data_IF_953781107007
#
_entry.id   IF_953781107007
#
_cell.length_a   1.000
_cell.length_b   1.000
_cell.length_c   1.000
_cell.angle_alpha   90.00
_cell.angle_beta   90.00
_cell.angle_gamma   90.00
#
_symmetry.space_group_name_H-M   'P 1'
#
loop_
_entity.id
_entity.type
_entity.pdbx_description
1 polymer ?
#
# COMPACT_ATOMS: atom_id res chain seq x y z
N UNK A 1 5.01 -1.26 15.39
CA UNK A 1 5.67 -0.45 15.80
C UNK A 1 6.48 -0.90 16.09
N UNK A 2 7.11 -2.13 16.74
CA UNK A 2 8.25 -3.10 17.20
C UNK A 2 9.42 -2.45 16.07
N UNK A 3 8.73 -3.05 14.04
CA UNK A 3 9.52 -3.29 13.40
C UNK A 3 10.12 -1.73 12.50
N UNK A 4 9.36 -0.75 13.35
CA UNK A 4 9.62 0.58 12.51
C UNK A 4 11.29 1.26 12.54
N UNK A 5 12.16 1.14 13.96
CA UNK A 5 13.33 0.83 14.26
C UNK A 5 13.92 0.64 13.05
N UNK A 6 13.51 -0.27 12.68
CA UNK A 6 14.59 -0.97 11.48
C UNK A 6 14.40 -1.07 10.33
N UNK A 7 13.02 -0.58 9.81
CA UNK A 7 13.13 0.43 8.39
C UNK A 7 13.52 1.47 8.52
N UNK A 8 13.34 2.00 9.81
CA UNK A 8 14.07 3.96 9.67
C UNK A 8 15.45 3.24 9.42
N UNK A 9 16.02 2.46 10.34
CA UNK A 9 17.73 2.35 10.02
C UNK A 9 17.93 1.37 9.07
N UNK A 10 17.32 0.51 8.11
CA UNK A 10 17.30 -0.03 6.75
C UNK A 10 17.76 1.43 5.83
N UNK A 11 16.23 2.25 6.23
CA UNK A 11 16.35 3.63 4.65
C UNK A 11 17.54 4.55 5.34
N UNK A 12 17.74 4.94 6.76
CA UNK A 12 18.74 5.78 6.77
C UNK A 12 20.57 5.09 6.25
N UNK A 13 20.72 3.60 6.47
CA UNK A 13 21.57 2.75 5.60
C UNK A 13 21.46 3.30 4.08
N UNK A 14 20.44 2.81 3.41
CA UNK A 14 20.87 3.10 1.79
C UNK A 14 21.39 4.64 1.32
N UNK A 15 20.56 5.78 3.11
CA UNK A 15 20.57 7.07 2.46
C UNK A 15 21.91 7.10 2.35
N UNK A 16 22.59 6.81 3.52
CA UNK A 16 24.26 6.73 3.49
C UNK A 16 25.11 6.51 2.30
N UNK A 17 24.52 5.41 1.53
CA UNK A 17 25.35 4.45 0.39
C UNK A 17 24.74 5.51 -0.63
N UNK A 18 24.35 6.61 -0.86
CA UNK A 18 23.80 7.15 -1.43
C UNK A 18 22.57 6.51 -2.60
N UNK A 19 22.27 5.32 -2.32
CA UNK A 19 21.22 4.69 -3.24
C UNK A 19 19.58 4.47 -2.71
N UNK A 20 19.21 5.87 -1.85
CA UNK A 20 18.28 6.06 -1.74
C UNK A 20 17.35 6.29 -2.82
N UNK A 21 16.27 5.09 -3.14
CA UNK A 21 15.02 5.25 -3.93
C UNK A 21 14.21 6.23 -3.99
N UNK A 22 13.78 6.84 -5.47
CA UNK A 22 13.61 8.08 -5.36
C UNK A 22 11.90 7.79 -4.15
N UNK A 23 11.13 8.90 -3.85
CA UNK A 23 9.39 8.89 -3.28
C UNK A 23 9.10 7.90 -4.10
N UNK A 24 8.69 7.87 -5.25
CA UNK A 24 7.97 7.37 -6.07
C UNK A 24 7.98 6.10 -6.26
N UNK A 25 9.57 5.35 -6.21
CA UNK A 25 9.34 3.54 -6.21
C UNK A 25 9.58 3.40 -4.88
N UNK A 26 9.63 3.87 -3.75
CA UNK A 26 9.25 3.42 -2.19
C UNK A 26 7.87 3.35 -2.12
N UNK A 27 7.01 4.23 -2.92
CA UNK A 27 5.50 3.88 -2.86
C UNK A 27 5.46 3.18 -3.73
N UNK A 28 5.99 2.65 -5.25
CA UNK A 28 5.33 1.57 -5.89
C UNK A 28 6.15 0.36 -5.15
N UNK A 29 6.70 0.20 -4.58
CA UNK A 29 7.15 -0.88 -3.53
C UNK A 29 6.18 -1.39 -2.80
N UNK A 30 5.83 -0.36 -1.93
CA UNK A 30 4.92 -0.50 -0.67
C UNK A 30 3.28 -1.16 -1.46
N UNK A 31 3.23 -0.55 -2.73
CA UNK A 31 1.80 -1.54 -3.40
C UNK A 31 2.04 -2.86 -3.64
N UNK A 32 3.09 -2.91 -4.47
CA UNK A 32 3.97 -4.09 -4.71
C UNK A 32 3.54 -5.45 -3.42
N UNK A 33 4.27 -5.11 -2.92
CA UNK A 33 4.18 -5.47 -1.42
C UNK A 33 3.27 -5.85 -0.75
N UNK A 34 2.00 -4.97 -0.30
CA UNK A 34 0.55 -5.19 -0.96
C UNK A 34 -0.15 -5.97 -1.53
N UNK A 35 0.00 -6.42 -2.41
CA UNK A 35 -0.40 -7.16 -3.54
C UNK A 35 0.18 -8.49 -3.29
N UNK A 36 1.01 -8.62 -3.13
CA UNK A 36 1.98 -9.94 -2.72
C UNK A 36 1.46 -10.51 -1.32
N UNK A 37 1.21 -9.68 -0.57
CA UNK A 37 0.30 -9.92 1.00
C UNK A 37 -0.88 -10.57 0.52
N UNK A 38 -1.57 -10.03 -0.64
CA UNK A 38 -3.17 -10.72 -0.73
C UNK A 38 -3.15 -12.19 -1.77
N UNK A 39 -2.40 -12.08 -2.33
CA UNK A 39 -1.43 -13.84 -3.11
C UNK A 39 -1.44 -14.82 -2.15
N UNK A 40 -0.53 -13.85 -1.28
CA UNK A 40 -0.44 -14.79 -0.23
C UNK A 40 -1.84 -15.51 0.69
N UNK A 41 -2.38 -14.00 0.86
CA UNK A 41 -3.93 -14.99 1.56
C UNK A 41 -5.03 -15.84 0.68
N UNK A 42 -4.61 -16.12 -0.80
CA UNK A 42 -5.16 -16.78 -1.58
C UNK A 42 -5.22 -18.12 -0.84
N UNK A 43 -3.62 -18.80 -0.23
CA UNK A 43 -3.28 -19.91 0.04
C UNK A 43 -4.41 -20.11 0.86
N UNK A 44 -4.77 -19.95 2.46
CA UNK A 44 -5.88 -20.24 3.42
C UNK A 44 -7.07 -19.52 2.83
N UNK A 45 -7.34 -19.06 2.04
CA UNK A 45 -8.73 -19.07 1.76
C UNK A 45 -9.54 -20.09 1.00
N UNK A 46 -7.98 -20.85 -0.15
CA UNK A 46 -8.76 -22.15 -0.45
C UNK A 46 -8.60 -23.19 0.37
N UNK A 47 -7.94 -23.36 1.46
CA UNK A 47 -7.95 -24.14 2.16
C UNK A 47 -9.14 -23.93 2.72
N UNK A 48 -9.29 -22.79 3.34
CA UNK A 48 -10.50 -22.90 4.07
C UNK A 48 -11.84 -22.93 3.14
N UNK A 49 -11.73 -23.18 1.82
CA UNK A 49 -12.78 -23.06 1.14
C UNK A 49 -13.47 -24.58 1.11
N UNK A 50 -11.81 -25.54 0.79
CA UNK A 50 -12.26 -27.21 1.08
C UNK A 50 -12.38 -27.75 2.35
N UNK A 51 -13.08 -27.08 3.37
CA UNK A 51 -13.14 -27.23 4.55
C UNK A 51 -12.22 -27.82 5.70
N UNK A 52 -10.42 -26.86 4.96
CA UNK A 52 -9.84 -28.02 5.77
C UNK A 52 -8.84 -26.28 6.77
N UNK A 53 -9.03 -26.19 8.47
CA UNK A 53 -8.93 -25.18 9.09
C UNK A 53 -7.81 -24.58 8.94
N UNK A 54 -7.13 -23.58 8.24
CA UNK A 54 -6.22 -22.48 8.10
C UNK A 54 -5.67 -22.14 9.22
N UNK A 55 -4.39 -22.41 9.71
CA UNK A 55 -3.99 -22.15 10.66
C UNK A 55 -3.51 -20.57 11.24
N UNK A 56 -3.60 -20.06 12.17
CA UNK A 56 -3.12 -18.94 12.93
C UNK A 56 -2.27 -18.12 12.01
N UNK A 57 -0.93 -19.24 11.85
CA UNK A 57 0.05 -18.61 11.25
C UNK A 57 -0.27 -17.90 10.46
N UNK A 58 -0.68 -17.74 9.17
CA UNK A 58 -0.99 -17.43 7.73
C UNK A 58 -1.46 -16.25 8.36
N UNK A 59 -2.34 -15.90 9.28
CA UNK A 59 -2.72 -14.33 9.22
C UNK A 59 -1.46 -13.73 10.47
N UNK A 60 -0.97 -14.13 10.92
CA UNK A 60 0.70 -13.22 11.59
C UNK A 60 1.47 -13.32 10.16
N UNK A 61 1.61 -14.16 8.97
CA UNK A 61 2.43 -14.21 7.58
C UNK A 61 2.08 -12.88 7.13
N UNK A 62 0.85 -12.73 7.06
CA UNK A 62 0.31 -11.74 6.39
C UNK A 62 0.12 -10.26 6.52
N UNK A 63 -0.39 -10.00 8.21
CA UNK A 63 -0.13 -8.81 8.65
C UNK A 63 1.20 -8.33 8.60
N UNK A 64 2.64 -9.69 8.97
CA UNK A 64 3.58 -9.39 8.51
C UNK A 64 3.84 -8.53 7.70
N UNK A 65 3.60 -8.91 6.01
CA UNK A 65 4.04 -8.21 4.70
C UNK A 65 3.14 -7.09 4.93
N UNK A 66 1.80 -7.24 5.44
CA UNK A 66 1.03 -5.90 4.98
C UNK A 66 1.90 -4.81 5.78
N UNK A 67 2.38 -5.01 7.09
CA UNK A 67 3.00 -3.79 8.04
C UNK A 67 4.03 -3.68 7.54
N UNK A 68 4.58 -4.32 6.84
CA UNK A 68 5.78 -4.20 6.19
C UNK A 68 5.69 -2.87 5.21
N UNK A 69 4.73 -3.22 4.34
CA UNK A 69 4.47 -2.42 3.04
C UNK A 69 3.80 -0.91 3.83
N UNK A 70 3.20 -0.81 4.51
CA UNK A 70 2.46 -0.07 5.29
C UNK A 70 3.71 1.25 6.06
N UNK A 71 5.00 0.50 6.49
CA UNK A 71 6.11 1.39 7.11
C UNK A 71 6.62 1.79 5.82
N UNK A 72 6.55 1.21 4.75
CA UNK A 72 7.15 1.68 3.37
C UNK A 72 6.51 3.16 2.94
N UNK A 73 4.57 2.68 2.99
CA UNK A 73 4.03 3.44 2.63
C UNK A 73 3.07 4.94 3.61
N UNK A 74 3.45 4.70 5.26
CA UNK A 74 3.45 6.36 5.71
C UNK A 74 3.95 7.18 5.76
N UNK A 75 5.85 7.20 6.09
CA UNK A 75 6.12 8.04 5.81
C UNK A 75 6.72 8.46 4.71
N UNK A 76 6.45 7.99 3.66
CA UNK A 76 6.65 8.31 2.30
C UNK A 76 5.31 9.48 1.61
N UNK A 77 4.35 8.55 1.79
CA UNK A 77 2.51 9.67 1.63
C UNK A 77 2.79 10.91 2.47
N UNK A 78 3.10 10.69 3.60
CA UNK A 78 3.15 12.49 4.46
C UNK A 78 4.13 13.12 4.30
N UNK A 79 5.36 12.57 3.72
CA UNK A 79 6.39 13.22 3.60
C UNK A 79 6.27 13.64 1.61
N UNK A 80 5.49 13.36 0.60
CA UNK A 80 4.83 13.81 0.01
C UNK A 80 3.99 14.41 -0.38
N UNK A 81 2.62 14.72 0.49
CA UNK A 81 2.15 15.41 1.03
C UNK A 81 2.31 16.89 1.35
N UNK A 82 3.52 17.06 2.57
CA UNK A 82 4.14 18.01 2.74
C UNK A 82 4.94 18.90 1.94
N UNK A 83 5.76 17.96 1.35
CA UNK A 83 6.83 18.58 0.33
C UNK A 83 6.20 18.94 -0.75
N UNK A 84 5.15 18.67 -1.49
CA UNK A 84 4.36 19.00 -2.48
C UNK A 84 3.36 20.09 -2.27
N UNK A 85 3.07 20.07 -0.75
CA UNK A 85 1.97 21.33 -0.52
C UNK A 85 2.31 22.62 -1.20
N UNK A 86 1.72 23.55 -1.70
CA UNK A 86 2.22 25.16 -1.45
C UNK A 86 1.78 25.41 0.13
N UNK A 87 2.93 26.25 0.32
CA UNK A 87 2.97 26.78 1.64
C UNK A 87 2.12 27.49 2.35
N UNK A 88 1.29 28.20 1.47
CA UNK A 88 -0.22 28.62 2.12
C UNK A 88 -1.09 27.68 2.44
N UNK A 89 -0.87 26.13 1.73
CA UNK A 89 -2.26 25.35 1.85
C UNK A 89 -1.34 23.85 2.36
N UNK A 90 -0.80 23.68 2.93
CA UNK A 90 -0.16 22.66 3.42
C UNK A 90 -1.27 21.80 4.26
N UNK A 91 -1.61 22.71 5.33
CA UNK A 91 -2.99 21.98 6.20
C UNK A 91 -4.43 21.16 4.85
N UNK A 92 -4.08 21.60 4.11
CA UNK A 92 -5.10 21.72 3.28
C UNK A 92 -4.57 20.48 2.59
N UNK A 93 -3.72 20.05 1.45
CA UNK A 93 -2.91 19.04 0.97
C UNK A 93 -2.84 17.79 1.69
N UNK A 94 -2.91 17.86 3.07
CA UNK A 94 -3.28 16.90 4.61
C UNK A 94 -4.14 16.11 4.70
N UNK A 95 -5.36 17.24 4.67
CA UNK A 95 -6.95 17.23 4.13
C UNK A 95 -7.06 16.18 3.35
N UNK A 96 -6.69 16.23 2.10
CA UNK A 96 -6.84 15.76 0.95
C UNK A 96 -6.63 13.91 0.98
N UNK A 97 -4.78 13.98 1.59
CA UNK A 97 -4.62 12.80 2.10
C UNK A 97 -5.05 11.45 2.99
N UNK A 98 -6.15 12.28 3.80
CA UNK A 98 -6.67 11.75 4.55
C UNK A 98 -8.50 11.20 4.15
N UNK A 99 -8.54 12.19 3.09
CA UNK A 99 -9.71 12.16 2.28
C UNK A 99 -9.66 11.31 1.31
N UNK A 100 -8.84 10.79 0.54
CA UNK A 100 -8.72 9.71 -0.08
C UNK A 100 -8.65 8.16 0.74
N UNK A 101 -8.13 8.49 1.84
CA UNK A 101 -8.18 7.02 2.80
C UNK A 101 -9.54 6.96 3.45
N UNK A 102 -10.58 7.70 3.46
CA UNK A 102 -11.74 7.66 3.71
C UNK A 102 -12.94 7.70 2.76
N UNK A 103 -12.28 8.31 1.40
CA UNK A 103 -12.96 7.79 0.43
C UNK A 103 -12.74 6.09 -0.07
N UNK A 104 -11.52 5.44 0.10
CA UNK A 104 -11.10 4.27 -0.32
C UNK A 104 -11.71 3.58 0.69
N UNK A 105 -12.31 3.61 1.82
CA UNK A 105 -12.84 2.61 2.81
C UNK A 105 -14.34 2.79 2.43
N UNK A 106 -15.13 4.43 2.38
CA UNK A 106 -16.57 4.64 2.15
C UNK A 106 -16.50 3.71 0.38
N UNK A 107 -15.81 3.68 -0.35
CA UNK A 107 -15.97 2.91 -1.44
C UNK A 107 -16.04 1.13 -1.26
N UNK A 108 -15.04 0.48 -0.65
CA UNK A 108 -15.00 -0.94 0.04
C UNK A 108 -16.46 -1.20 0.80
N UNK A 109 -16.51 -0.05 1.74
CA UNK A 109 -18.38 -0.10 2.15
C UNK A 109 -19.35 -0.38 1.14
N UNK A 110 -19.11 0.87 0.63
CA UNK A 110 -20.74 0.53 -0.52
C UNK A 110 -20.56 -0.67 -1.45
N UNK A 111 -19.51 -0.96 -1.93
CA UNK A 111 -19.02 -2.36 -2.50
C UNK A 111 -19.57 -3.23 -2.29
N UNK A 112 -19.54 -3.64 -0.78
CA UNK A 112 -20.27 -5.10 0.07
C UNK A 112 -21.50 -4.63 0.50
N UNK A 113 -21.98 -3.65 0.58
CA UNK A 113 -23.28 -3.39 1.20
C UNK A 113 -24.45 -4.11 -0.05
N UNK A 114 -24.65 -4.84 0.67
CA UNK A 114 -26.08 -5.70 0.05
C UNK A 114 -27.26 -4.90 -0.64
N UNK A 115 -27.64 -3.32 -0.48
CA UNK A 115 -28.40 -2.93 -0.98
C UNK A 115 -27.87 -1.87 -2.04
N UNK A 116 -26.61 -1.77 -2.48
CA UNK A 116 -25.90 -1.48 -3.23
C UNK A 116 -25.41 -2.01 -4.03
N UNK A 117 -23.98 -2.68 -3.82
CA UNK A 117 -23.04 -3.57 -4.82
C UNK A 117 -23.77 -4.67 -4.57
N UNK A 118 -23.36 -5.27 -3.25
CA UNK A 118 -23.92 -7.07 -3.03
C UNK A 118 -22.81 -8.19 -3.39
N UNK A 119 -21.56 -7.09 -3.50
CA UNK A 119 -20.16 -8.17 -4.10
C UNK A 119 -19.72 -8.41 -3.00
N UNK A 120 -19.07 -9.94 -2.61
CA UNK A 120 -18.40 -10.55 -1.79
C UNK A 120 -17.00 -10.35 -2.35
N UNK A 121 -16.25 -8.88 -1.70
CA UNK A 121 -15.14 -9.14 -1.84
C UNK A 121 -14.05 -9.97 -0.93
N UNK A 122 -14.83 -10.87 -0.16
CA UNK A 122 -13.84 -11.95 0.47
C UNK A 122 -13.65 -13.36 -0.25
N UNK A 123 -14.58 -13.23 -1.18
CA UNK A 123 -14.22 -14.77 -2.45
C UNK A 123 -13.05 -14.24 -2.99
N UNK A 124 -12.44 -15.82 -3.39
CA UNK A 124 -11.45 -15.96 -3.70
C UNK A 124 -10.88 -15.12 -5.02
N UNK A 125 -11.97 -15.12 -5.75
CA UNK A 125 -11.61 -14.36 -7.17
C UNK A 125 -11.57 -12.92 -7.15
N UNK A 126 -12.45 -12.19 -6.40
CA UNK A 126 -12.21 -11.22 -6.09
C UNK A 126 -11.18 -10.25 -5.34
N UNK A 127 -10.67 -10.78 -4.27
CA UNK A 127 -9.23 -10.96 -4.07
C UNK A 127 -8.01 -11.57 -4.97
N UNK A 128 -7.79 -12.36 -5.67
CA UNK A 128 -7.33 -12.41 -6.88
C UNK A 128 -7.34 -11.34 -7.96
N UNK A 129 -7.99 -10.16 -7.88
CA UNK A 129 -8.19 -9.03 -8.79
C UNK A 129 -7.87 -8.38 -8.08
N UNK A 130 -8.11 -7.81 -6.71
CA UNK A 130 -7.64 -6.81 -5.73
C UNK A 130 -6.29 -6.73 -6.19
N UNK A 131 -5.18 -7.89 -5.53
CA UNK A 131 -4.16 -8.25 -5.24
C UNK A 131 -3.42 -8.13 -6.73
N UNK A 132 -3.95 -8.13 -8.05
CA UNK A 132 -3.34 -8.26 -9.20
C UNK A 132 -3.52 -6.75 -9.76
N UNK A 133 -4.36 -5.91 -8.99
CA UNK A 133 -4.79 -4.16 -9.38
C UNK A 133 -4.04 -3.58 -8.80
N UNK A 134 -4.00 -4.26 -7.36
CA UNK A 134 -2.63 -3.66 -6.44
C UNK A 134 -1.30 -4.18 -7.30
N UNK A 135 -0.75 -5.02 -7.76
CA UNK A 135 0.53 -5.04 -8.14
C UNK A 135 0.59 -4.31 -9.26
N UNK A 136 -0.10 -4.47 -10.26
CA UNK A 136 -0.71 -3.19 -11.52
C UNK A 136 -0.43 -1.82 -11.44
N UNK A 137 -0.94 -1.21 -10.47
CA UNK A 137 -1.09 -0.31 -9.74
C UNK A 137 1.14 0.23 -9.43
N UNK A 138 0.99 -0.60 -8.56
CA UNK A 138 2.65 -0.53 -7.98
C UNK A 138 3.49 -0.47 -9.38
N UNK A 139 3.49 -1.33 -10.15
CA UNK A 139 4.26 -1.76 -11.51
C UNK A 139 4.00 -0.53 -12.45
N UNK A 140 2.70 -0.03 -12.58
CA UNK A 140 2.28 1.48 -13.08
C UNK A 140 3.24 2.52 -12.61
N UNK A 141 3.30 2.96 -11.26
CA UNK A 141 4.18 3.90 -10.53
C UNK A 141 5.11 3.97 -10.80
N UNK A 142 5.52 2.47 -10.79
CA UNK A 142 7.61 2.23 -11.29
C UNK A 142 7.86 2.86 -12.90
N UNK A 143 6.66 2.68 -13.48
CA UNK A 143 6.73 2.46 -15.16
C UNK A 143 7.54 4.17 -15.24
N UNK A 144 6.16 5.04 -14.36
CA UNK A 144 6.18 6.21 -14.91
C UNK A 144 6.55 6.99 -13.63
N UNK A 145 7.69 6.11 -12.50
CA UNK A 145 8.16 6.69 -12.28
C UNK A 145 9.82 7.56 -12.45
N UNK A 146 9.81 7.75 -14.09
CA UNK A 146 10.84 8.75 -14.75
C UNK A 146 10.07 9.98 -14.91
N UNK A 147 8.69 9.98 -15.21
CA UNK A 147 7.84 11.22 -15.77
C UNK A 147 7.56 11.82 -14.44
N UNK A 148 7.08 10.94 -13.56
CA UNK A 148 6.55 11.41 -11.86
C UNK A 148 7.96 12.44 -11.40
N UNK A 149 8.93 11.55 -11.43
CA UNK A 149 10.20 12.22 -10.74
C UNK A 149 10.29 13.86 -11.87
N UNK A 150 10.07 13.94 -13.40
CA UNK A 150 10.52 15.00 -14.15
C UNK A 150 9.37 16.47 -13.67
N UNK A 151 8.45 15.37 -12.94
CA UNK A 151 6.87 16.45 -12.73
C UNK A 151 6.98 17.17 -11.55
N UNK A 152 8.03 16.49 -10.49
CA UNK A 152 7.91 16.66 -8.58
C UNK A 152 8.73 17.39 -8.33
N UNK A 153 10.27 18.07 -9.65
CA UNK A 153 11.12 18.77 -9.55
C UNK A 153 12.17 17.52 -8.39
N UNK A 154 13.15 19.16 -7.64
CA UNK A 154 13.98 18.78 -6.65
C UNK A 154 13.81 18.51 -5.30
N UNK A 155 12.24 17.72 -5.39
CA UNK A 155 11.43 16.86 -4.26
C UNK A 155 11.99 15.97 -3.70
N UNK A 156 13.34 15.22 -3.45
CA UNK A 156 14.03 14.30 -3.07
C UNK A 156 13.72 14.45 -1.39
#
# INVERSE_FOLDING_TARGET
>A
MALAPVFAWLWLWLNRQGREPSTAVKFAMALVLIGVSFFFFLIPLGMAADGTPAGPMWLVGIYFIQTVGELCLSPVGLSVTTKMAPAKYAGQMMGVWFLAVTASDSITGLLSNPAVGGFDLSGTGMVAVEATLAVLAGLAIYMYRRKVRALTGDVN
#
